data_IF_104150337545
#
_entry.id   IF_104150337545
#
_cell.length_a   1.000
_cell.length_b   1.000
_cell.length_c   1.000
_cell.angle_alpha   90.00
_cell.angle_beta   90.00
_cell.angle_gamma   90.00
#
_symmetry.space_group_name_H-M   'P 1'
#
loop_
_entity.id
_entity.type
_entity.pdbx_description
1 polymer ?
#
# COMPACT_ATOMS: atom_id res chain seq x y z
N UNK A 1 1.77 6.48 -24.59
CA UNK A 1 3.37 6.33 -24.12
C UNK A 1 4.70 6.10 -24.89
N UNK A 2 4.50 5.57 -26.57
CA UNK A 2 5.13 5.72 -27.19
C UNK A 2 5.97 6.94 -27.08
N UNK A 3 5.43 8.12 -27.39
CA UNK A 3 6.24 9.90 -27.01
C UNK A 3 6.00 9.96 -25.43
N UNK A 4 6.82 9.29 -24.85
CA UNK A 4 6.73 9.73 -23.22
C UNK A 4 5.85 10.19 -22.76
N UNK A 5 4.23 9.79 -23.14
CA UNK A 5 3.20 9.57 -22.17
C UNK A 5 3.34 8.71 -20.86
N UNK A 6 2.55 8.68 -19.90
CA UNK A 6 2.26 7.98 -18.55
C UNK A 6 0.94 7.51 -18.12
N UNK A 7 1.03 6.77 -17.78
CA UNK A 7 -0.14 5.67 -17.68
C UNK A 7 -0.59 5.92 -15.89
N UNK A 8 -1.56 5.72 -15.15
CA UNK A 8 -2.17 5.47 -14.07
C UNK A 8 -2.97 3.92 -14.52
N UNK A 9 -2.92 3.13 -14.71
CA UNK A 9 -3.87 2.07 -14.54
C UNK A 9 -4.45 1.92 -13.71
N UNK A 10 -5.90 1.41 -13.37
CA UNK A 10 -6.63 1.08 -11.83
C UNK A 10 -7.50 -0.08 -12.66
N UNK A 11 -7.41 -0.61 -12.44
CA UNK A 11 -8.43 -2.29 -13.18
C UNK A 11 -8.22 -3.14 -11.70
N UNK A 12 -9.65 -3.81 -12.87
CA UNK A 12 -10.33 -5.28 -11.63
C UNK A 12 -10.13 -6.20 -12.76
N UNK A 13 -8.99 -7.92 -12.36
CA UNK A 13 -8.69 -8.53 -12.70
C UNK A 13 -10.27 -9.73 -12.74
N UNK A 14 -11.12 -9.15 -11.79
CA UNK A 14 -12.25 -9.80 -11.81
C UNK A 14 -13.90 -9.20 -11.92
N UNK A 15 -15.14 -9.29 -12.48
CA UNK A 15 -15.98 -8.79 -12.14
C UNK A 15 -17.15 -9.53 -11.19
N UNK A 16 -17.96 -8.67 -10.50
CA UNK A 16 -18.60 -8.88 -9.36
C UNK A 16 -20.30 -7.79 -8.97
N UNK A 17 -20.69 -8.18 -8.34
CA UNK A 17 -21.72 -7.17 -8.05
C UNK A 17 -22.14 -6.82 -6.44
N UNK A 18 -21.93 -5.94 -6.58
CA UNK A 18 -22.02 -5.09 -5.38
C UNK A 18 -23.44 -5.50 -4.50
N UNK A 19 -24.91 -4.91 -5.29
CA UNK A 19 -25.64 -5.14 -5.33
C UNK A 19 -26.38 -6.31 -5.06
N UNK A 20 -25.94 -7.51 -5.65
CA UNK A 20 -26.45 -8.77 -5.22
C UNK A 20 -25.62 -9.10 -3.67
N UNK A 21 -24.34 -8.74 -3.68
CA UNK A 21 -23.93 -9.17 -2.49
C UNK A 21 -24.62 -8.74 -1.15
N UNK A 22 -24.98 -7.41 -1.11
CA UNK A 22 -25.71 -6.59 -0.23
C UNK A 22 -26.95 -7.10 -0.01
N UNK A 23 -27.82 -7.83 -0.81
CA UNK A 23 -29.17 -8.07 -1.42
C UNK A 23 -29.47 -9.47 -0.52
N UNK A 24 -28.47 -10.26 -1.32
CA UNK A 24 -28.53 -11.89 -1.00
C UNK A 24 -27.15 -12.21 -0.13
N UNK A 25 -26.94 -11.85 0.50
CA UNK A 25 -25.14 -11.76 1.60
C UNK A 25 -23.95 -13.14 0.50
N UNK A 26 -24.64 -13.41 -0.86
CA UNK A 26 -23.11 -13.52 -1.60
C UNK A 26 -23.44 -13.31 -2.87
N UNK A 27 -22.47 -13.28 -4.00
CA UNK A 27 -22.13 -13.00 -5.34
C UNK A 27 -21.25 -13.58 -6.01
N UNK A 28 -21.43 -14.67 -7.34
CA UNK A 28 -20.74 -15.09 -8.03
C UNK A 28 -19.70 -13.50 -7.97
N UNK A 29 -18.39 -14.37 -8.15
CA UNK A 29 -16.94 -13.55 -8.97
C UNK A 29 -16.49 -14.52 -10.35
N UNK A 30 -16.54 -13.51 -11.32
CA UNK A 30 -15.94 -14.13 -13.11
C UNK A 30 -14.79 -13.27 -12.98
N UNK A 31 -13.64 -14.17 -13.98
CA UNK A 31 -12.92 -13.62 -14.78
C UNK A 31 -13.20 -12.14 -15.46
N UNK A 32 -12.56 -10.97 -15.42
CA UNK A 32 -13.12 -9.81 -16.55
C UNK A 32 -11.70 -10.11 -17.30
N UNK A 33 -12.08 -9.96 -18.58
CA UNK A 33 -11.17 -9.90 -19.98
C UNK A 33 -11.64 -8.03 -19.89
N UNK A 34 -10.25 -7.99 -19.90
CA UNK A 34 -10.28 -6.18 -20.28
C UNK A 34 -9.14 -5.76 -21.71
N UNK A 35 -9.35 -7.15 -22.05
CA UNK A 35 -8.22 -6.87 -23.79
C UNK A 35 -6.98 -5.81 -23.73
N UNK A 36 -6.63 -5.56 -22.23
CA UNK A 36 -5.53 -5.22 -22.19
C UNK A 36 -4.13 -6.28 -22.10
N UNK A 37 -5.14 -7.35 -21.68
CA UNK A 37 -3.43 -8.24 -20.64
C UNK A 37 -2.55 -8.25 -21.52
N UNK A 38 -2.77 -8.56 -23.31
CA UNK A 38 -1.74 -8.97 -23.49
C UNK A 38 -0.43 -7.21 -23.85
N UNK A 39 -0.77 -6.23 -23.87
CA UNK A 39 -0.45 -5.36 -23.23
C UNK A 39 0.44 -4.87 -22.33
N UNK A 40 -0.32 -5.26 -21.04
CA UNK A 40 0.31 -5.30 -19.49
C UNK A 40 1.64 -6.21 -19.54
N UNK A 41 1.49 -7.59 -20.26
CA UNK A 41 2.19 -8.68 -19.92
C UNK A 41 3.35 -8.47 -20.81
N UNK A 42 3.66 -7.60 -21.78
CA UNK A 42 4.46 -7.03 -22.84
C UNK A 42 5.20 -6.02 -21.80
N UNK A 43 4.70 -5.23 -21.37
CA UNK A 43 5.08 -3.99 -20.50
C UNK A 43 5.93 -4.14 -19.10
N UNK A 44 5.40 -6.18 -19.13
CA UNK A 44 6.58 -7.14 -17.79
C UNK A 44 5.27 -7.07 -16.66
N UNK A 45 4.04 -6.85 -16.66
CA UNK A 45 3.30 -7.09 -15.58
C UNK A 45 1.79 -7.53 -15.76
N UNK A 46 1.65 -9.23 -15.17
CA UNK A 46 -0.17 -9.79 -15.24
C UNK A 46 -0.27 -9.16 -14.95
N UNK A 47 -2.01 -8.59 -14.37
CA UNK A 47 -2.68 -8.83 -13.59
C UNK A 47 -4.00 -10.18 -13.59
N UNK A 48 -3.51 -10.63 -12.83
CA UNK A 48 -4.32 -12.06 -12.20
C UNK A 48 -5.96 -12.13 -12.12
N UNK A 49 -6.57 -12.61 -12.51
CA UNK A 49 -8.04 -12.75 -12.72
C UNK A 49 -8.38 -13.79 -11.49
N UNK A 50 -8.09 -13.49 -10.41
CA UNK A 50 -8.15 -14.33 -8.72
C UNK A 50 -8.40 -13.08 -8.25
N UNK A 51 -8.93 -13.37 -6.72
CA UNK A 51 -9.19 -12.84 -6.06
C UNK A 51 -8.15 -12.93 -4.58
N UNK A 52 -7.64 -12.06 -4.14
CA UNK A 52 -6.58 -12.01 -3.00
C UNK A 52 -7.63 -11.62 -1.56
N UNK A 53 -7.36 -12.78 -0.95
CA UNK A 53 -8.18 -12.38 0.59
C UNK A 53 -6.73 -12.02 1.74
N UNK A 54 -6.72 -11.44 2.74
CA UNK A 54 -5.79 -11.11 3.81
C UNK A 54 -6.54 -10.92 5.28
N UNK A 55 -5.86 -11.69 6.33
CA UNK A 55 -6.49 -12.04 7.55
C UNK A 55 -6.33 -10.64 7.94
N UNK A 56 -5.47 -9.49 7.68
CA UNK A 56 -5.76 -8.06 7.82
C UNK A 56 -6.58 -7.25 6.83
N UNK A 57 -7.51 -7.34 7.12
CA UNK A 57 -8.95 -6.82 6.10
C UNK A 57 -9.39 -5.63 7.40
N UNK A 58 -10.64 -5.23 6.36
CA UNK A 58 -11.44 -4.37 7.18
C UNK A 58 -12.97 -5.17 7.57
N UNK A 59 -13.05 -4.87 8.52
CA UNK A 59 -14.81 -5.17 8.68
C UNK A 59 -15.88 -4.81 8.00
N UNK A 60 -16.88 -5.65 8.21
CA UNK A 60 -17.82 -5.03 6.99
C UNK A 60 -19.02 -5.62 8.53
N UNK A 61 -20.06 -4.64 8.14
CA UNK A 61 -21.46 -5.11 8.74
C UNK A 61 -21.88 -6.27 8.63
N UNK A 62 -22.49 -7.22 8.98
CA UNK A 62 -22.94 -8.75 8.94
C UNK A 62 -24.18 -8.26 9.98
N UNK A 63 -24.98 -9.03 9.10
CA UNK A 63 -26.85 -9.14 10.29
C UNK A 63 -26.51 -10.97 11.03
N UNK A 64 -26.03 -10.85 12.44
CA UNK A 64 -25.73 -11.96 12.99
C UNK A 64 -27.11 -12.25 13.38
N UNK A 65 -28.59 -11.32 13.15
CA UNK A 65 -29.68 -12.10 14.33
C UNK A 65 -30.16 -13.48 13.68
N UNK A 66 -30.53 -13.88 14.90
CA UNK A 66 -31.25 -15.11 14.42
C UNK A 66 -32.82 -14.55 14.52
N UNK A 67 -33.26 -13.53 14.60
CA UNK A 67 -34.67 -13.08 14.09
C UNK A 67 -34.99 -12.15 12.98
N UNK A 68 -35.24 -12.44 12.02
CA UNK A 68 -35.27 -11.66 10.64
C UNK A 68 -36.39 -9.93 10.69
N UNK A 69 -36.91 -10.12 11.97
CA UNK A 69 -37.70 -9.22 12.13
C UNK A 69 -36.74 -8.05 13.02
N UNK A 70 -35.43 -8.12 13.65
CA UNK A 70 -34.48 -7.40 14.53
C UNK A 70 -33.60 -7.63 13.83
N UNK A 71 -33.09 -6.96 12.57
CA UNK A 71 -31.35 -7.16 12.33
C UNK A 71 -30.28 -6.48 13.26
N UNK A 72 -29.56 -7.50 13.53
CA UNK A 72 -28.24 -6.81 14.55
C UNK A 72 -27.04 -6.89 14.06
N UNK A 73 -27.11 -5.65 13.34
CA UNK A 73 -25.11 -5.75 12.43
C UNK A 73 -24.49 -5.43 13.28
N UNK A 74 -23.13 -6.21 12.93
CA UNK A 74 -21.63 -6.37 14.06
C UNK A 74 -20.71 -5.79 13.02
N UNK A 75 -20.12 -5.28 13.13
CA UNK A 75 -18.72 -4.87 12.64
C UNK A 75 -18.06 -6.95 12.32
N UNK A 76 -17.64 -7.51 11.52
CA UNK A 76 -16.90 -8.80 11.35
C UNK A 76 -15.66 -8.91 10.21
N UNK A 77 -14.76 -9.13 10.21
CA UNK A 77 -13.58 -8.74 9.23
C UNK A 77 -14.13 -9.69 8.58
N UNK A 78 -13.56 -9.12 7.33
CA UNK A 78 -14.00 -9.37 6.18
C UNK A 78 -12.60 -9.41 4.88
N UNK A 79 -12.32 -10.76 4.75
CA UNK A 79 -11.18 -11.34 4.16
C UNK A 79 -10.90 -11.08 2.91
N UNK A 80 -11.62 -10.48 2.18
CA UNK A 80 -12.00 -10.09 0.82
C UNK A 80 -12.03 -8.62 0.72
N UNK A 81 -11.59 -7.61 1.75
CA UNK A 81 -11.45 -6.34 2.03
C UNK A 81 -10.16 -5.99 2.73
N UNK A 82 -8.85 -6.54 1.74
CA UNK A 82 -7.73 -6.74 2.49
C UNK A 82 -6.90 -4.92 2.58
N UNK A 83 -6.54 -4.66 3.84
CA UNK A 83 -5.40 -3.46 4.27
C UNK A 83 -4.16 -3.95 3.88
N UNK A 84 -4.06 -3.43 2.47
CA UNK A 84 -2.89 -3.54 1.72
C UNK A 84 -1.45 -2.26 2.51
N UNK A 85 -0.13 -3.48 2.79
CA UNK A 85 0.84 -2.82 3.17
C UNK A 85 1.27 -1.57 2.14
N UNK A 86 1.86 -0.56 2.37
CA UNK A 86 2.83 0.70 1.83
C UNK A 86 4.40 -0.10 1.58
N UNK A 87 4.73 -0.26 0.48
CA UNK A 87 6.76 -0.01 0.26
C UNK A 87 7.08 0.87 0.55
N UNK A 88 8.17 0.72 1.60
CA UNK A 88 8.82 2.35 1.94
C UNK A 88 9.89 2.53 0.93
N UNK A 89 9.74 1.12 0.12
CA UNK A 89 10.88 1.90 -1.03
C UNK A 89 10.56 2.78 -1.95
N UNK A 90 9.74 3.00 -2.23
CA UNK A 90 8.68 3.85 -3.37
C UNK A 90 8.82 5.53 -2.81
N UNK A 91 9.29 6.05 -3.63
CA UNK A 91 8.45 7.68 -3.41
C UNK A 91 7.07 7.88 -3.42
N UNK A 92 6.28 6.97 -4.17
CA UNK A 92 4.83 6.91 -4.39
C UNK A 92 3.82 6.27 -2.90
N UNK A 93 4.64 5.16 -2.03
CA UNK A 93 4.17 4.86 -0.87
C UNK A 93 4.97 5.20 0.59
N UNK A 94 6.19 5.94 0.37
CA UNK A 94 6.61 6.51 1.59
C UNK A 94 5.62 7.11 2.08
N UNK A 95 5.52 6.81 3.58
CA UNK A 95 4.86 7.29 4.74
C UNK A 95 3.25 7.60 4.58
N UNK A 96 2.91 6.78 3.27
CA UNK A 96 1.09 6.61 3.39
C UNK A 96 1.18 5.74 4.19
N UNK A 97 -0.21 5.86 5.00
CA UNK A 97 -0.89 4.53 5.71
C UNK A 97 -1.06 3.60 4.70
N UNK A 98 -1.70 2.47 5.27
CA UNK A 98 -2.11 1.27 4.72
C UNK A 98 -3.52 1.95 3.72
N UNK A 99 -3.60 0.96 2.39
CA UNK A 99 -4.31 1.35 1.45
C UNK A 99 -5.19 0.29 1.35
N UNK A 100 -6.88 1.12 1.92
CA UNK A 100 -8.17 -0.01 1.63
C UNK A 100 -7.95 -0.55 0.47
N UNK A 101 -8.42 -1.47 0.28
CA UNK A 101 -8.95 -2.46 -1.19
C UNK A 101 -10.47 -3.32 -1.04
N UNK A 102 -11.31 -3.59 -1.62
CA UNK A 102 -12.09 -4.39 -1.48
C UNK A 102 -12.25 -5.11 -3.00
N UNK A 103 -12.40 -6.65 -2.97
CA UNK A 103 -12.02 -7.70 -4.30
C UNK A 103 -11.38 -7.34 -4.96
N UNK A 104 -9.80 -7.23 -4.56
CA UNK A 104 -8.48 -6.99 -5.19
C UNK A 104 -8.19 -7.73 -6.35
N UNK A 105 -7.76 -7.75 -6.95
CA UNK A 105 -6.36 -8.72 -7.78
C UNK A 105 -5.38 -9.01 -7.81
N UNK A 106 -4.46 -10.15 -7.53
CA UNK A 106 -2.87 -10.72 -7.27
C UNK A 106 -2.15 -9.70 -8.82
N UNK A 107 -1.40 -9.07 -8.62
CA UNK A 107 -0.39 -8.74 -10.05
C UNK A 107 0.74 -9.92 -9.80
N UNK A 108 1.29 -10.21 -11.07
CA UNK A 108 2.68 -10.91 -11.30
C UNK A 108 3.63 -10.06 -11.98
N UNK A 109 4.81 -10.17 -11.70
CA UNK A 109 6.29 -10.03 -12.93
C UNK A 109 6.26 -10.64 -13.43
N UNK A 110 6.13 -10.60 -14.53
CA UNK A 110 6.16 -11.28 -15.54
C UNK A 110 7.35 -10.65 -16.64
N UNK A 111 7.61 -11.35 -17.92
CA UNK A 111 8.85 -11.37 -18.54
C UNK A 111 9.21 -9.76 -19.06
N UNK A 112 9.07 -9.47 -19.94
CA UNK A 112 9.39 -8.00 -20.41
C UNK A 112 10.96 -7.90 -21.02
N UNK A 113 11.06 -6.52 -21.43
CA UNK A 113 11.88 -6.25 -22.21
C UNK A 113 12.91 -5.91 -20.64
N UNK A 114 14.84 -6.10 -21.07
CA UNK A 114 15.64 -5.70 -20.05
C UNK A 114 15.59 -4.68 -19.91
N UNK A 115 15.65 -4.08 -18.86
CA UNK A 115 15.71 -2.80 -18.24
C UNK A 115 14.60 -1.81 -18.14
N UNK A 116 13.41 -2.48 -18.00
CA UNK A 116 11.85 -2.12 -17.39
C UNK A 116 12.54 -1.98 -15.90
N UNK A 117 12.65 -1.23 -14.76
CA UNK A 117 12.46 -1.47 -13.49
C UNK A 117 11.69 -1.79 -12.65
N UNK A 118 10.64 -2.48 -12.11
CA UNK A 118 9.63 -2.91 -10.99
C UNK A 118 10.13 -2.67 -9.96
N UNK A 119 8.80 -2.23 -9.22
CA UNK A 119 8.86 -2.09 -7.78
C UNK A 119 7.23 -2.34 -7.64
N UNK A 120 7.01 -2.95 -6.58
CA UNK A 120 5.96 -3.07 -5.52
C UNK A 120 5.85 -2.12 -4.92
N UNK A 121 4.29 -1.55 -4.83
CA UNK A 121 4.06 -0.43 -4.41
C UNK A 121 3.32 -0.94 -2.96
N UNK A 122 1.93 -1.72 -3.47
CA UNK A 122 1.08 -2.47 -2.50
C UNK A 122 1.07 -3.48 -2.68
N UNK A 123 1.27 -4.28 -1.19
CA UNK A 123 1.13 -5.50 -1.41
C UNK A 123 0.20 -5.98 0.17
N UNK A 124 -0.23 -7.72 0.18
CA UNK A 124 -1.12 -8.18 1.34
C UNK A 124 -0.06 -8.05 2.96
N UNK A 125 -0.46 -8.60 3.94
CA UNK A 125 0.07 -8.86 5.10
C UNK A 125 1.08 -10.41 4.58
N UNK A 126 1.51 -11.23 6.23
CA UNK A 126 1.86 -12.51 5.83
C UNK A 126 1.14 -13.36 5.93
N UNK A 127 -0.17 -13.13 6.04
CA UNK A 127 -1.18 -13.86 5.92
C UNK A 127 -2.28 -14.22 5.10
N UNK A 128 -2.09 -14.23 4.19
CA UNK A 128 -2.97 -14.35 2.67
C UNK A 128 -3.05 -15.02 1.79
N UNK A 129 -4.19 -15.32 1.01
CA UNK A 129 -4.72 -16.55 -0.27
C UNK A 129 -4.82 -15.77 -1.37
N UNK A 130 -4.58 -16.62 -2.04
CA UNK A 130 -5.40 -16.37 -3.80
C UNK A 130 -6.30 -17.15 -3.91
N UNK A 131 -7.22 -16.56 -4.16
CA UNK A 131 -8.47 -17.41 -4.65
C UNK A 131 -8.87 -17.39 -6.15
N UNK A 132 -8.69 -18.70 -7.23
CA UNK A 132 -9.22 -18.09 -8.73
C UNK A 132 -10.71 -18.25 -8.79
N UNK A 133 -10.88 -17.82 -9.97
CA UNK A 133 -12.21 -17.20 -10.57
C UNK A 133 -12.74 -18.40 -11.50
N UNK A 134 -13.30 -18.71 -11.96
CA UNK A 134 -15.01 -18.32 -10.90
C UNK A 134 -14.80 -18.96 -9.60
N UNK A 135 -15.89 -18.11 -8.68
CA UNK A 135 -15.13 -18.53 -7.57
C UNK A 135 -16.88 -17.63 -6.96
N UNK A 136 -17.55 -17.97 -5.74
CA UNK A 136 -18.90 -17.47 -4.89
C UNK A 136 -17.83 -16.71 -3.60
N UNK A 137 -18.45 -15.59 -3.32
CA UNK A 137 -17.98 -14.70 -2.08
C UNK A 137 -19.51 -14.21 -1.64
N UNK A 138 -19.31 -14.55 -0.19
CA UNK A 138 -20.28 -14.74 0.80
C UNK A 138 -19.84 -13.43 1.89
N UNK A 139 -20.77 -13.12 2.61
CA UNK A 139 -20.70 -12.27 3.88
C UNK A 139 -20.28 -13.24 5.07
N UNK A 140 -21.10 -14.85 4.77
CA UNK A 140 -20.69 -15.37 6.14
C UNK A 140 -19.32 -15.73 6.32
N UNK A 141 -18.89 -15.14 7.77
CA UNK A 141 -17.93 -15.18 8.51
C UNK A 141 -17.51 -16.67 9.24
N UNK A 142 -16.77 -17.41 8.55
CA UNK A 142 -16.18 -18.40 9.50
C UNK A 142 -14.94 -18.21 9.57
N UNK A 143 -14.79 -18.43 10.62
CA UNK A 143 -13.93 -18.73 11.51
C UNK A 143 -12.31 -19.34 10.74
N UNK A 144 -11.89 -18.87 10.13
CA UNK A 144 -10.84 -19.49 9.28
C UNK A 144 -9.44 -19.13 10.25
N UNK A 145 -8.72 -20.70 10.12
CA UNK A 145 -7.53 -21.01 10.83
C UNK A 145 -6.29 -19.92 9.83
N UNK A 146 -5.61 -19.04 10.22
CA UNK A 146 -4.34 -18.56 9.88
C UNK A 146 -3.87 -19.81 9.20
N UNK A 147 -3.58 -20.94 9.45
CA UNK A 147 -2.98 -21.71 7.96
C UNK A 147 -3.51 -21.56 6.64
N UNK A 148 -4.97 -21.78 6.47
CA UNK A 148 -5.92 -21.25 5.30
C UNK A 148 -5.07 -20.09 4.13
N UNK A 149 -4.40 -19.08 5.08
CA UNK A 149 -3.51 -18.04 4.59
C UNK A 149 -2.02 -18.55 4.33
N UNK A 150 -1.37 -19.00 3.33
CA UNK A 150 -0.24 -19.81 3.66
C UNK A 150 0.52 -18.70 2.64
N UNK A 151 0.16 -17.40 2.00
CA UNK A 151 1.16 -16.71 1.40
C UNK A 151 1.77 -15.23 1.86
N UNK A 152 2.37 -14.68 1.61
CA UNK A 152 2.95 -13.46 2.19
C UNK A 152 2.94 -12.18 1.04
N UNK A 153 2.81 -11.39 1.68
CA UNK A 153 3.13 -10.33 0.43
C UNK A 153 2.73 -10.22 -0.97
N UNK A 154 1.78 -10.44 -1.25
CA UNK A 154 1.05 -10.68 -2.32
C UNK A 154 1.34 -9.74 -2.92
N UNK A 155 1.42 -9.12 -4.37
CA UNK A 155 1.12 -7.83 -5.15
C UNK A 155 0.30 -7.48 -5.48
N UNK A 156 -0.42 -6.39 -5.62
CA UNK A 156 -1.67 -5.96 -5.38
C UNK A 156 -1.48 -4.60 -6.75
N UNK A 157 -0.24 -3.57 -6.24
CA UNK A 157 0.40 -2.73 -7.40
C UNK A 157 1.41 -2.71 -7.13
N UNK A 158 2.05 -1.68 -8.35
CA UNK A 158 3.44 -1.88 -8.99
C UNK A 158 3.71 -0.98 -10.29
N UNK A 159 4.81 0.21 -9.99
CA UNK A 159 5.22 0.94 -10.83
C UNK A 159 6.50 0.50 -11.76
N UNK A 160 6.17 0.94 -12.80
CA UNK A 160 7.32 0.07 -14.31
C UNK A 160 7.92 1.56 -14.58
N UNK A 161 8.97 1.46 -14.42
CA UNK A 161 10.03 2.63 -15.10
C UNK A 161 10.93 2.17 -16.25
N UNK A 162 10.65 2.56 -17.81
CA UNK A 162 11.81 2.48 -18.76
C UNK A 162 11.53 2.60 -19.88
N UNK A 163 12.01 2.08 -20.94
CA UNK A 163 11.50 1.63 -22.35
C UNK A 163 10.60 1.10 -22.57
N UNK A 164 9.16 0.89 -22.89
CA UNK A 164 8.48 -0.32 -23.43
C UNK A 164 8.23 -0.56 -24.70
N UNK A 165 8.06 -1.62 -25.02
CA UNK A 165 8.10 -1.77 -26.27
C UNK A 165 6.81 -1.67 -27.70
N UNK A 166 6.47 -1.55 -28.25
CA UNK A 166 5.00 -0.77 -28.88
C UNK A 166 4.30 -2.30 -29.12
N UNK A 167 3.18 -2.16 -28.99
CA UNK A 167 2.47 -3.16 -28.80
C UNK A 167 2.18 -3.48 -30.77
N UNK A 168 2.07 -2.59 -31.54
CA UNK A 168 2.08 -2.38 -32.83
C UNK A 168 4.05 -2.89 -33.68
N UNK A 169 4.66 -2.94 -32.87
CA UNK A 169 6.28 -3.23 -33.44
C UNK A 169 5.91 -3.97 -34.49
N UNK A 170 5.48 -5.07 -34.27
CA UNK A 170 5.61 -6.27 -34.97
C UNK A 170 3.93 -6.71 -35.95
N UNK A 171 3.14 -5.68 -35.91
CA UNK A 171 1.77 -5.91 -36.65
C UNK A 171 1.50 -4.93 -37.69
N UNK A 172 1.57 -5.76 -38.87
CA UNK A 172 1.01 -5.37 -40.15
C UNK A 172 -0.36 -4.29 -39.82
N UNK A 173 -0.08 -3.33 -40.66
CA UNK A 173 -0.89 -2.08 -40.36
C UNK A 173 -2.10 -2.56 -40.84
N UNK A 174 -3.39 -2.26 -40.76
CA UNK A 174 -4.86 -2.66 -41.38
C UNK A 174 -4.87 -2.15 -42.74
N UNK A 175 -5.02 -3.07 -43.98
CA UNK A 175 -4.90 -2.80 -45.31
C UNK A 175 -5.43 -1.56 -45.73
N UNK A 176 -6.32 -1.10 -44.68
CA UNK A 176 -7.38 0.75 -44.82
C UNK A 176 -6.93 1.93 -44.17
N UNK A 177 -5.71 1.72 -43.45
CA UNK A 177 -4.89 2.29 -43.18
C UNK A 177 -3.65 3.19 -43.25
N UNK A 178 -3.65 4.38 -44.00
CA UNK A 178 -2.29 4.76 -44.58
C UNK A 178 -1.78 5.40 -43.48
N UNK A 179 -0.41 4.58 -43.31
CA UNK A 179 0.23 5.47 -42.01
C UNK A 179 1.29 6.49 -42.44
N UNK A 180 1.15 7.58 -42.76
CA UNK A 180 2.09 8.25 -43.12
C UNK A 180 3.45 8.46 -42.03
N UNK A 181 3.57 7.64 -40.77
CA UNK A 181 4.93 7.50 -40.40
C UNK A 181 5.08 6.76 -39.86
N UNK A 182 6.46 6.40 -39.85
CA UNK A 182 6.95 5.26 -39.17
C UNK A 182 6.85 4.50 -37.99
N UNK A 183 6.45 3.68 -38.08
CA UNK A 183 6.03 2.95 -36.22
C UNK A 183 6.73 3.30 -35.37
N UNK A 184 6.25 3.78 -34.53
CA UNK A 184 7.89 3.62 -33.15
C UNK A 184 7.73 2.11 -32.69
N UNK A 185 8.49 1.65 -32.77
CA UNK A 185 9.12 0.03 -31.78
C UNK A 185 9.28 0.69 -30.56
N UNK A 186 9.65 1.19 -29.98
CA UNK A 186 9.85 1.26 -28.41
C UNK A 186 9.85 3.04 -27.89
N UNK A 187 9.05 2.66 -26.48
CA UNK A 187 9.09 4.11 -26.26
C UNK A 187 10.57 4.99 -26.00
N UNK A 188 10.26 6.22 -25.43
CA UNK A 188 11.28 6.90 -24.84
C UNK A 188 11.04 6.71 -23.53
N UNK A 189 12.13 6.48 -22.54
CA UNK A 189 12.06 6.28 -21.16
C UNK A 189 11.02 6.83 -20.24
N UNK A 190 9.87 6.30 -19.85
CA UNK A 190 8.54 6.34 -19.26
C UNK A 190 8.48 5.74 -18.09
N UNK A 191 6.91 5.99 -17.72
CA UNK A 191 6.88 5.36 -15.88
C UNK A 191 5.09 5.10 -16.07
N UNK A 192 5.06 4.32 -15.42
CA UNK A 192 3.41 3.52 -15.31
C UNK A 192 3.18 3.13 -14.13
N UNK A 193 1.81 3.25 -13.72
CA UNK A 193 1.74 2.80 -12.10
C UNK A 193 0.51 1.89 -12.69
N UNK A 194 0.37 0.81 -11.88
CA UNK A 194 -0.45 -0.31 -12.46
C UNK A 194 -1.24 -0.53 -10.59
N UNK A 195 -2.70 -1.00 -11.14
CA UNK A 195 -3.30 -1.10 -9.48
C UNK A 195 -4.34 -2.30 -10.13
N UNK A 196 -4.20 -3.64 -9.21
CA UNK A 196 -5.27 -4.37 -9.77
C UNK A 196 -6.56 -4.15 -8.41
N UNK A 197 -7.00 -3.27 -8.34
CA UNK A 197 -8.28 -3.14 -7.12
C UNK A 197 -8.72 -1.28 -7.92
N UNK A 198 -9.75 -1.48 -8.21
CA UNK A 198 -10.44 -0.75 -8.85
C UNK A 198 -11.51 0.31 -7.39
N UNK A 199 -11.29 -0.54 -6.26
CA UNK A 199 -11.88 0.01 -5.23
C UNK A 199 -10.97 1.06 -4.27
N UNK A 200 -9.73 1.43 -4.96
CA UNK A 200 -8.85 1.90 -4.33
C UNK A 200 -9.16 3.43 -4.75
N UNK A 201 -9.28 3.78 -6.25
CA UNK A 201 -10.09 5.38 -6.44
C UNK A 201 -11.35 5.28 -6.17
N UNK A 202 -12.30 4.32 -5.63
CA UNK A 202 -13.72 4.45 -5.68
C UNK A 202 -13.75 5.17 -4.34
N UNK A 203 -14.66 6.55 -4.10
CA UNK A 203 -15.51 6.85 -2.90
C UNK A 203 -16.71 6.30 -2.23
N UNK A 204 -16.75 5.91 -1.50
CA UNK A 204 -17.92 5.74 -0.64
C UNK A 204 -19.51 6.55 -0.66
N UNK A 205 -20.33 6.47 -0.56
CA UNK A 205 -21.56 7.20 -0.51
C UNK A 205 -22.46 7.11 0.82
N UNK A 206 -22.58 8.08 1.57
CA UNK A 206 -23.60 8.38 2.98
C UNK A 206 -24.43 9.48 2.44
N UNK A 207 -25.65 9.25 2.63
CA UNK A 207 -26.51 10.38 2.98
C UNK A 207 -26.92 11.16 1.29
N UNK A 208 -26.49 10.73 -0.16
CA UNK A 208 -26.29 11.18 -1.39
C UNK A 208 -25.16 11.81 -1.27
N UNK A 209 -24.00 12.25 -0.48
CA UNK A 209 -22.91 12.69 -0.74
C UNK A 209 -21.86 12.05 -0.73
N UNK A 210 -20.94 11.72 -1.03
CA UNK A 210 -18.96 11.19 -1.47
C UNK A 210 -18.63 11.44 -0.05
N UNK A 211 -18.14 10.11 0.43
CA UNK A 211 -17.20 10.36 1.43
C UNK A 211 -15.91 10.64 0.84
N UNK A 212 -14.64 11.31 1.98
CA UNK A 212 -13.64 11.53 1.35
C UNK A 212 -12.99 10.16 1.04
N UNK A 213 -12.06 9.75 0.07
CA UNK A 213 -11.35 9.07 -0.57
C UNK A 213 -10.41 7.51 -0.04
N UNK A 214 -10.87 6.66 0.86
CA UNK A 214 -10.13 5.95 1.53
C UNK A 214 -10.93 6.11 3.40
N UNK A 215 -11.80 6.72 3.19
CA UNK A 215 -12.62 6.51 4.73
C UNK A 215 -13.87 5.71 4.95
N UNK A 216 -13.03 4.91 5.54
CA UNK A 216 -14.51 3.69 6.59
C UNK A 216 -15.05 4.59 7.00
N UNK A 217 -16.49 4.24 6.99
CA UNK A 217 -17.51 4.64 7.79
C UNK A 217 -18.13 4.13 8.87
N UNK A 218 -17.28 2.62 9.07
CA UNK A 218 -17.96 1.72 10.39
C UNK A 218 -17.14 2.19 11.21
N UNK A 219 -15.74 2.11 10.56
CA UNK A 219 -14.68 1.94 11.82
C UNK A 219 -14.36 3.38 11.96
N UNK A 220 -14.79 4.80 11.10
CA UNK A 220 -14.19 5.94 11.11
C UNK A 220 -13.19 6.45 11.10
N UNK A 221 -12.50 5.55 10.36
CA UNK A 221 -10.56 5.60 10.15
C UNK A 221 -10.56 6.14 8.67
N UNK A 222 -9.59 7.25 8.65
CA UNK A 222 -9.32 7.37 7.06
C UNK A 222 -8.14 7.04 6.83
N UNK A 223 -7.93 5.81 5.84
CA UNK A 223 -6.87 5.38 4.91
C UNK A 223 -6.04 5.80 3.74
N UNK A 224 -4.87 5.95 3.17
CA UNK A 224 -4.11 6.18 2.93
C UNK A 224 -4.59 6.33 0.72
N UNK A 225 -5.51 5.80 0.96
CA UNK A 225 -6.09 5.91 -0.64
C UNK A 225 -5.77 7.14 -1.13
N UNK A 226 -6.26 8.01 -0.83
CA UNK A 226 -6.15 9.01 -1.11
C UNK A 226 -4.94 9.94 -1.23
N UNK A 227 -3.88 10.00 -0.33
CA UNK A 227 -2.34 9.88 -0.82
C UNK A 227 -1.46 9.32 -1.84
N UNK A 228 -1.80 8.01 -1.65
CA UNK A 228 -1.61 7.43 -2.77
C UNK A 228 -1.56 7.16 -3.89
N UNK A 229 -3.03 7.73 -4.22
CA UNK A 229 -3.56 8.19 -5.61
C UNK A 229 -2.75 9.56 -5.86
N UNK A 230 -2.97 10.54 -5.20
CA UNK A 230 -2.25 11.81 -5.56
C UNK A 230 -0.65 11.85 -5.47
N UNK A 231 0.00 10.70 -4.69
CA UNK A 231 1.38 10.79 -4.91
C UNK A 231 1.47 10.17 -6.36
N UNK A 232 0.86 8.51 -6.63
CA UNK A 232 1.08 8.10 -7.76
C UNK A 232 1.26 9.11 -9.14
N UNK A 233 0.06 10.04 -9.57
CA UNK A 233 -0.05 11.59 -10.04
C UNK A 233 1.21 12.17 -9.85
N UNK A 234 1.73 12.47 -8.82
CA UNK A 234 2.64 12.89 -8.61
C UNK A 234 3.84 12.43 -9.05
N UNK A 235 3.88 11.25 -8.91
CA UNK A 235 5.38 10.68 -9.42
C UNK A 235 5.27 10.43 -11.20
N UNK A 236 4.29 10.42 -11.48
CA UNK A 236 3.94 10.15 -12.72
C UNK A 236 4.21 11.72 -13.62
N UNK A 237 3.62 12.72 -13.25
CA UNK A 237 3.71 13.75 -13.65
C UNK A 237 5.40 14.99 -13.27
N UNK A 238 6.14 14.17 -12.34
CA UNK A 238 7.60 14.42 -11.95
C UNK A 238 8.55 14.16 -12.99
N UNK A 239 8.91 15.27 -13.57
CA UNK A 239 9.87 14.83 -14.56
C UNK A 239 11.75 15.37 -14.00
N UNK A 240 11.19 16.07 -12.88
CA UNK A 240 12.35 16.53 -12.05
C UNK A 240 12.96 16.07 -11.08
N UNK A 241 12.10 14.92 -10.55
CA UNK A 241 12.55 14.03 -9.06
C UNK A 241 12.17 14.94 -7.77
N UNK A 242 11.58 15.95 -8.08
CA UNK A 242 10.82 16.55 -6.88
C UNK A 242 10.47 15.63 -5.73
N UNK A 243 9.96 14.49 -6.04
CA UNK A 243 8.97 12.99 -5.79
C UNK A 243 10.32 12.52 -4.82
N UNK A 244 11.42 12.54 -5.33
CA UNK A 244 12.42 12.18 -4.15
C UNK A 244 13.09 13.03 -3.16
N UNK A 245 12.89 14.27 -3.36
CA UNK A 245 12.85 14.99 -1.92
C UNK A 245 12.30 15.12 -1.13
N UNK A 246 10.80 15.28 -1.37
CA UNK A 246 9.77 14.59 -0.20
C UNK A 246 10.03 13.52 0.60
N UNK A 247 11.15 12.74 0.33
CA UNK A 247 11.51 11.34 1.56
C UNK A 247 12.53 11.36 1.99
N UNK A 248 12.91 12.85 2.30
CA UNK A 248 14.14 12.96 3.19
C UNK A 248 13.24 12.84 4.49
N UNK A 249 13.02 11.96 5.04
CA UNK A 249 12.43 11.62 6.64
C UNK A 249 13.07 12.62 7.50
N UNK A 250 12.21 13.84 8.14
CA UNK A 250 12.54 14.00 9.74
C UNK A 250 12.15 13.17 10.58
N UNK A 251 13.52 12.08 10.63
CA UNK A 251 13.51 11.40 11.73
C UNK A 251 13.53 11.62 12.83
N UNK A 252 11.88 11.85 13.56
CA UNK A 252 12.13 12.54 14.87
C UNK A 252 12.78 11.33 15.76
N UNK A 253 13.86 11.82 16.41
CA UNK A 253 14.49 11.13 17.08
C UNK A 253 13.41 10.86 18.54
N UNK A 254 12.20 10.27 18.78
CA UNK A 254 11.60 10.15 19.74
C UNK A 254 12.61 9.50 20.57
N UNK A 255 12.12 9.85 21.96
CA UNK A 255 12.62 8.88 22.91
C UNK A 255 12.18 7.74 23.16
N UNK A 256 12.30 7.09 23.01
CA UNK A 256 12.26 5.30 23.29
C UNK A 256 11.95 5.62 24.93
N UNK A 257 10.81 5.43 25.31
CA UNK A 257 9.48 5.21 25.88
C UNK A 257 10.29 4.16 27.25
N UNK A 258 9.95 2.86 26.66
CA UNK A 258 10.18 1.81 27.32
C UNK A 258 11.85 2.04 27.87
N UNK A 259 12.87 2.06 26.76
CA UNK A 259 14.06 2.54 27.56
C UNK A 259 14.23 3.67 28.36
N UNK A 260 13.59 4.62 28.48
CA UNK A 260 13.73 5.88 29.14
C UNK A 260 12.53 5.66 30.88
N UNK A 261 11.59 4.42 30.57
CA UNK A 261 11.29 3.80 31.60
C UNK A 261 12.41 3.12 32.45
N UNK A 262 12.82 2.00 31.77
CA UNK A 262 13.97 1.34 32.58
C UNK A 262 14.96 1.79 33.01
N UNK A 263 15.67 2.82 32.38
CA UNK A 263 16.65 3.86 33.05
C UNK A 263 16.65 5.00 33.46
N UNK A 264 15.32 4.92 33.84
CA UNK A 264 14.98 6.52 34.71
C UNK A 264 15.56 6.70 35.97
N UNK A 265 15.85 5.54 36.76
CA UNK A 265 16.45 5.26 38.10
C UNK A 265 17.74 5.41 37.86
N UNK A 266 18.93 4.83 36.93
CA UNK A 266 20.01 5.45 36.61
C UNK A 266 20.66 6.76 36.43
N UNK A 267 19.15 7.17 35.52
CA UNK A 267 19.40 8.82 34.99
C UNK A 267 19.79 9.35 36.13
N UNK A 268 18.17 9.17 36.80
CA UNK A 268 18.35 10.46 38.34
C UNK A 268 19.39 10.56 39.27
N UNK A 269 19.99 8.89 39.59
CA UNK A 269 21.43 8.78 40.11
C UNK A 269 21.98 9.68 39.90
N UNK A 270 22.80 9.37 38.70
CA UNK A 270 23.79 9.72 37.50
C UNK A 270 23.63 11.22 38.07
N UNK A 271 22.26 12.18 37.43
CA UNK A 271 21.92 13.60 37.28
C UNK A 271 22.21 14.36 38.86
N UNK A 272 22.21 13.30 40.29
CA UNK A 272 22.14 14.22 41.02
C UNK A 272 23.80 13.77 41.64
N UNK A 273 24.12 12.26 41.42
CA UNK A 273 25.69 11.93 42.09
C UNK A 273 26.51 12.50 41.77
N UNK A 274 26.59 12.67 40.17
CA UNK A 274 27.68 13.14 39.55
C UNK A 274 27.91 14.99 40.03
N UNK A 275 27.05 15.69 39.75
CA UNK A 275 27.19 17.00 40.20
C UNK A 275 28.25 17.32 41.51
N UNK A 276 27.38 16.30 42.65
CA UNK A 276 28.20 16.38 43.86
C UNK A 276 29.20 16.00 43.85
N UNK A 277 29.83 14.82 43.32
CA UNK A 277 31.44 14.21 43.50
C UNK A 277 32.37 15.05 42.27
N UNK A 278 32.00 15.90 41.69
CA UNK A 278 32.61 17.20 41.19
C UNK A 278 33.05 18.54 42.23
N UNK A 279 32.02 18.26 42.63
CA UNK A 279 32.08 19.54 43.92
C UNK A 279 32.32 19.43 44.70
N UNK A 280 32.61 17.80 45.61
CA UNK A 280 33.58 17.28 46.32
C UNK A 280 34.50 17.23 46.34
N UNK A 281 35.06 16.77 44.95
CA UNK A 281 36.55 16.81 44.09
C UNK A 281 37.17 18.29 44.09
N UNK A 282 36.38 19.19 43.71
CA UNK A 282 37.01 20.30 43.84
C UNK A 282 37.19 21.39 45.11
N UNK A 283 36.64 20.63 45.79
CA UNK A 283 36.50 21.14 47.24
C UNK A 283 37.56 20.80 48.26
N UNK A 284 38.12 19.19 47.95
CA UNK A 284 39.27 18.97 48.15
C UNK A 284 40.35 19.27 47.84
N UNK A 285 40.48 19.70 46.45
CA UNK A 285 41.42 20.06 45.57
C UNK A 285 42.07 21.61 46.26
N UNK A 286 41.02 22.50 46.65
CA UNK A 286 40.88 23.67 47.28
C UNK A 286 41.67 23.57 48.36
N UNK A 287 41.17 22.60 49.34
CA UNK A 287 41.47 22.26 50.60
C UNK A 287 43.10 22.11 50.65
N UNK A 288 43.29 20.76 50.20
CA UNK A 288 44.71 20.53 49.81
C UNK A 288 46.17 21.60 49.45
N UNK A 289 45.40 22.69 48.58
CA UNK A 289 45.97 23.69 47.83
C UNK A 289 45.90 24.50 48.95
N UNK A 290 45.08 24.92 49.37
CA UNK A 290 45.09 25.80 50.96
C UNK A 290 45.94 25.81 52.13
N UNK A 291 46.00 24.51 51.85
CA UNK A 291 46.93 23.77 53.57
C UNK A 291 48.47 23.52 52.86
N UNK A 292 48.73 23.05 51.47
CA UNK A 292 50.25 23.18 51.36
C UNK A 292 50.68 24.70 51.19
N UNK A 293 50.09 25.78 51.15
CA UNK A 293 50.46 26.93 50.17
C UNK A 293 50.06 27.72 51.74
N UNK A 294 49.73 27.16 52.82
CA UNK A 294 49.20 28.19 54.19
C UNK A 294 50.01 27.45 55.67
N UNK A 295 50.42 26.22 55.32
CA UNK A 295 51.12 25.44 56.41
C UNK A 295 52.75 25.09 55.98
N UNK A 296 53.17 26.11 55.39
CA UNK A 296 54.62 26.04 55.48
C UNK A 296 55.42 26.68 56.66
#
# INVERSE_FOLDING_TARGET
LMQGGRILWVVNGVRFSNETLSQSGMTPVIPLDLDITDMLFRYGVRVNPTLVQDMQCLPVPVDVSTDAQQPNWQPMPWTYAPLLLTSQASPITRNVMQVSATMSSSIEFVGGEDGIKKDILLATSSASRVTGTPAEVNLDIMEEDISAYPYSYIPVAASLEGEFPSLYAHLLPPEDVVIHQEVVKKSTKTKQVVVAAGSVIRNEWQQGQPLPLGYDRYTHTQFGNRDFIVNAVLYLTDDTGWMSLRQKELTLRLLNDQRAKEKRITAQVVSIIMPLLILALVGCGVLIIRKRRYTK
#
